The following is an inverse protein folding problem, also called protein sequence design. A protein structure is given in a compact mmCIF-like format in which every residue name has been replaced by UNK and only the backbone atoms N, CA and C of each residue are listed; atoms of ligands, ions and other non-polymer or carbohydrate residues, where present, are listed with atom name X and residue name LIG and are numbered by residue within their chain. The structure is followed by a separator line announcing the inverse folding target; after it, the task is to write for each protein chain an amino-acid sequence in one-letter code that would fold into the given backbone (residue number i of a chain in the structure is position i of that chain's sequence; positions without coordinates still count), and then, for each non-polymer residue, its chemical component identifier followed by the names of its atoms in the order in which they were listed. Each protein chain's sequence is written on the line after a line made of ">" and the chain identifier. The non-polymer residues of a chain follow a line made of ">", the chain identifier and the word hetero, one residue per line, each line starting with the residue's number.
data_IF_011666219911
#
_entry.id   IF_011666219911
#
_cell.length_a   1.000
_cell.length_b   1.000
_cell.length_c   1.000
_cell.angle_alpha   90.00
_cell.angle_beta   90.00
_cell.angle_gamma   90.00
#
_symmetry.space_group_name_H-M   'P 1'
#
loop_
_entity.id
_entity.type
_entity.pdbx_description
1 polymer ?
#
# COMPACT_ATOMS: atom_id res chain seq x y z
N UNK A 1 2.76 25.55 7.59
CA UNK A 1 3.66 23.91 7.69
C UNK A 1 5.04 23.70 8.51
N UNK A 2 5.62 24.36 9.06
CA UNK A 2 6.97 24.66 9.22
C UNK A 2 6.39 23.93 11.11
N UNK A 3 5.83 24.56 11.82
CA UNK A 3 5.25 24.11 13.03
C UNK A 3 4.50 23.09 12.81
N UNK A 4 4.04 22.54 12.15
CA UNK A 4 3.87 20.83 12.33
C UNK A 4 4.41 19.76 12.17
N UNK A 5 5.87 19.99 11.20
CA UNK A 5 6.63 19.33 11.13
C UNK A 5 7.08 18.89 12.00
N UNK A 6 8.02 20.07 12.69
CA UNK A 6 8.64 20.23 14.30
C UNK A 6 8.18 19.14 15.43
N UNK A 7 6.64 19.10 15.62
CA UNK A 7 5.71 18.36 16.84
C UNK A 7 6.01 16.95 16.40
N UNK A 8 6.02 16.87 14.83
CA UNK A 8 6.37 15.14 15.07
C UNK A 8 7.73 14.32 14.79
N UNK A 9 8.65 15.32 14.49
CA UNK A 9 10.45 14.81 14.64
C UNK A 9 10.75 15.37 16.05
N UNK A 10 9.88 15.65 16.97
CA UNK A 10 10.46 15.52 18.30
C UNK A 10 10.30 14.02 18.95
N UNK A 11 9.57 12.88 18.39
CA UNK A 11 9.52 11.61 18.31
C UNK A 11 10.64 10.77 17.66
N UNK A 12 11.23 11.41 17.01
CA UNK A 12 12.81 11.17 15.79
C UNK A 12 13.98 11.16 17.09
N UNK A 13 14.36 9.61 17.50
CA UNK A 13 15.66 9.52 18.14
C UNK A 13 16.93 9.50 17.31
N UNK A 14 18.42 10.14 17.68
CA UNK A 14 19.28 9.14 16.98
C UNK A 14 19.65 7.75 17.48
N UNK A 15 20.09 7.11 17.39
CA UNK A 15 19.85 5.84 17.64
C UNK A 15 21.42 5.47 17.89
N UNK A 16 22.09 5.62 16.33
CA UNK A 16 23.51 5.37 16.22
C UNK A 16 23.95 6.52 14.95
N UNK A 17 25.27 6.91 15.19
CA UNK A 17 25.88 7.50 14.05
C UNK A 17 27.22 7.05 13.57
N UNK A 18 27.35 6.78 11.82
CA UNK A 18 28.22 5.74 11.08
C UNK A 18 29.14 7.15 10.43
N UNK A 19 29.86 6.70 9.43
CA UNK A 19 30.73 7.64 8.67
C UNK A 19 29.79 7.71 7.29
N UNK A 20 28.98 6.76 7.18
CA UNK A 20 28.07 6.99 6.09
C UNK A 20 26.76 7.33 5.99
N UNK A 21 26.54 6.81 7.19
CA UNK A 21 24.68 6.43 7.25
C UNK A 21 24.48 7.10 9.07
N UNK A 22 22.60 7.61 9.15
CA UNK A 22 22.55 7.52 10.62
C UNK A 22 21.47 6.35 10.92
N UNK A 23 21.24 5.87 11.65
CA UNK A 23 20.02 4.63 12.43
C UNK A 23 19.06 5.96 13.17
N UNK A 24 17.55 5.85 12.80
CA UNK A 24 16.82 7.20 13.40
C UNK A 24 15.94 6.41 14.09
N UNK A 25 15.61 6.08 15.33
CA UNK A 25 14.30 5.56 16.37
C UNK A 25 13.15 6.00 15.88
N UNK A 26 12.13 5.60 15.78
CA UNK A 26 10.64 5.83 15.60
C UNK A 26 10.43 5.04 16.35
N UNK A 27 8.99 5.47 17.14
CA UNK A 27 7.99 4.91 18.06
C UNK A 27 7.12 3.76 17.36
N UNK A 28 6.47 4.03 15.86
CA UNK A 28 6.10 2.66 15.53
C UNK A 28 6.54 2.77 13.91
N UNK A 29 5.67 1.47 13.51
CA UNK A 29 6.14 1.67 11.81
C UNK A 29 5.37 2.09 11.27
N UNK A 30 4.23 2.72 11.52
CA UNK A 30 3.38 3.94 10.68
C UNK A 30 4.02 5.34 10.36
N UNK A 31 4.60 5.44 11.92
CA UNK A 31 5.53 6.88 11.75
C UNK A 31 6.55 6.96 11.08
N UNK A 32 7.63 5.95 11.31
CA UNK A 32 8.63 5.50 9.82
C UNK A 32 8.12 5.71 8.67
N UNK A 33 7.25 4.57 8.41
CA UNK A 33 6.73 4.82 7.09
C UNK A 33 5.87 6.53 6.31
N UNK A 34 5.43 6.98 7.35
CA UNK A 34 5.08 8.69 6.68
C UNK A 34 6.32 9.24 6.63
N UNK A 35 7.36 9.15 7.72
CA UNK A 35 8.30 9.75 7.64
C UNK A 35 8.87 9.49 6.26
N UNK A 36 9.63 8.23 5.84
CA UNK A 36 10.39 7.97 4.85
C UNK A 36 9.60 7.99 3.17
N UNK A 37 7.98 8.29 3.46
CA UNK A 37 6.97 8.63 2.39
C UNK A 37 6.89 10.37 1.76
N UNK A 38 7.69 11.10 2.99
CA UNK A 38 6.73 12.29 2.71
C UNK A 38 8.63 13.44 2.68
N UNK A 39 8.65 13.06 3.86
CA UNK A 39 10.04 13.91 4.35
C UNK A 39 11.40 13.16 4.18
N UNK A 40 11.89 11.91 4.17
CA UNK A 40 13.04 11.13 3.48
C UNK A 40 14.49 12.01 2.74
N UNK A 41 13.64 12.60 1.51
CA UNK A 41 14.51 13.24 0.67
C UNK A 41 14.72 15.16 1.50
N UNK A 42 14.12 15.67 2.12
CA UNK A 42 13.62 16.56 3.24
C UNK A 42 15.41 16.54 4.24
N UNK A 43 15.16 15.20 5.15
CA UNK A 43 15.65 15.35 5.91
C UNK A 43 17.60 14.65 5.28
N UNK A 44 17.04 14.25 4.81
CA UNK A 44 18.69 14.03 3.60
C UNK A 44 19.63 14.95 3.69
N UNK A 45 18.78 16.23 2.41
CA UNK A 45 19.42 17.19 2.18
C UNK A 45 19.54 18.23 3.57
N UNK A 46 19.00 18.21 4.47
CA UNK A 46 19.38 18.79 5.28
C UNK A 46 20.71 18.04 6.25
N UNK A 47 20.90 16.62 6.48
CA UNK A 47 21.55 16.18 7.09
C UNK A 47 23.08 16.05 6.38
N UNK A 48 22.73 15.85 4.98
CA UNK A 48 24.19 16.74 4.46
C UNK A 48 24.27 17.70 4.43
N UNK A 49 23.45 19.07 4.46
CA UNK A 49 24.70 20.23 4.52
C UNK A 49 25.21 20.24 5.86
N UNK A 50 24.76 19.49 7.31
CA UNK A 50 25.79 19.29 8.12
C UNK A 50 26.79 18.36 8.08
N UNK A 51 27.07 17.25 7.13
CA UNK A 51 28.03 16.18 7.09
C UNK A 51 27.90 15.44 5.71
N UNK A 52 28.59 16.03 4.79
CA UNK A 52 28.83 15.57 3.35
C UNK A 52 29.27 14.10 3.08
N UNK A 53 29.83 13.40 4.24
CA UNK A 53 29.92 11.86 3.47
C UNK A 53 28.65 11.13 4.30
N UNK A 54 27.78 11.35 4.54
CA UNK A 54 26.26 10.74 4.96
C UNK A 54 25.25 10.69 3.41
N UNK A 55 25.35 9.07 3.79
CA UNK A 55 25.25 8.90 1.66
C UNK A 55 23.42 8.12 2.25
N UNK A 56 23.13 8.04 3.55
CA UNK A 56 22.10 6.89 3.88
C UNK A 56 21.05 7.76 5.49
N UNK A 57 20.11 7.33 5.65
CA UNK A 57 19.29 7.04 7.15
C UNK A 57 18.86 6.07 6.91
N UNK A 58 18.86 5.51 7.83
CA UNK A 58 17.73 3.99 8.26
C UNK A 58 17.04 4.42 9.78
N UNK A 59 16.09 3.70 9.75
CA UNK A 59 15.04 3.71 10.43
C UNK A 59 14.39 2.45 11.61
N UNK A 60 14.90 2.40 12.63
CA UNK A 60 14.42 1.22 14.08
C UNK A 60 13.31 1.90 15.17
N UNK A 61 12.70 0.92 14.90
CA UNK A 61 10.85 1.22 15.35
C UNK A 61 11.72 0.59 17.14
N UNK A 62 11.35 1.54 17.79
CA UNK A 62 12.01 1.42 19.09
C UNK A 62 10.68 1.48 19.98
N UNK A 63 10.19 0.70 20.69
CA UNK A 63 9.37 0.46 21.91
C UNK A 63 9.41 1.14 23.18
N UNK A 64 8.63 1.91 23.34
CA UNK A 64 8.47 2.63 24.50
C UNK A 64 9.32 2.09 25.71
N UNK A 65 10.15 3.29 26.49
CA UNK A 65 11.31 2.34 27.10
C UNK A 65 10.56 1.98 28.56
N UNK A 66 9.37 2.45 28.48
CA UNK A 66 8.91 2.28 30.22
C UNK A 66 8.32 0.45 30.73
N UNK A 67 8.87 0.26 29.76
CA UNK A 67 8.73 -1.61 29.84
C UNK A 67 9.84 -2.79 29.13
N UNK A 68 11.00 -2.40 30.03
CA UNK A 68 12.23 -3.26 29.62
C UNK A 68 13.13 -3.06 30.68
N UNK A 69 13.39 -4.20 31.32
CA UNK A 69 14.81 -4.56 32.26
C UNK A 69 15.57 -5.09 30.89
N UNK A 70 16.36 -4.86 31.54
CA UNK A 70 18.07 -5.69 30.61
C UNK A 70 17.79 -6.98 30.29
N UNK A 71 17.84 -6.46 28.94
CA UNK A 71 18.67 -8.11 28.53
C UNK A 71 19.80 -7.47 27.27
N UNK A 72 20.88 -7.71 27.36
CA UNK A 72 21.84 -7.76 26.79
C UNK A 72 21.67 -8.61 25.15
N UNK A 73 21.19 -7.41 23.93
CA UNK A 73 21.27 -8.59 23.17
C UNK A 73 22.62 -9.12 22.35
N UNK A 74 22.55 -9.71 22.39
CA UNK A 74 23.82 -10.42 21.37
C UNK A 74 23.90 -9.92 20.27
N UNK A 75 25.06 -9.38 19.62
CA UNK A 75 25.45 -8.36 18.15
C UNK A 75 25.22 -9.83 16.81
N UNK A 76 25.31 -11.29 16.73
CA UNK A 76 25.24 -12.00 16.07
C UNK A 76 24.78 -12.23 14.82
N UNK A 77 23.05 -11.10 14.98
CA UNK A 77 22.31 -11.34 13.97
C UNK A 77 21.93 -10.32 12.69
N UNK A 78 23.33 -9.68 12.64
CA UNK A 78 23.26 -8.55 11.83
C UNK A 78 24.03 -8.23 10.30
N UNK A 79 24.44 -9.77 10.14
CA UNK A 79 24.47 -10.15 8.59
C UNK A 79 23.60 -10.41 7.68
N UNK A 80 22.67 -9.75 7.63
CA UNK A 80 21.61 -10.10 6.53
C UNK A 80 21.46 -8.34 6.20
N UNK A 81 22.29 -7.45 5.70
CA UNK A 81 22.34 -6.47 4.98
C UNK A 81 22.04 -6.68 3.44
N UNK A 82 20.57 -6.39 3.44
CA UNK A 82 19.51 -6.57 2.45
C UNK A 82 20.12 -5.39 2.12
N UNK A 83 20.36 -4.71 1.06
CA UNK A 83 20.70 -3.29 0.12
C UNK A 83 19.29 -2.65 -0.03
N UNK A 84 19.67 -1.77 0.46
CA UNK A 84 17.51 -0.97 0.41
C UNK A 84 17.46 -0.60 -0.95
N UNK A 85 18.53 -0.93 -2.58
CA UNK A 85 18.14 -0.95 -3.82
C UNK A 85 16.96 -1.90 -4.12
N UNK A 86 16.74 -3.25 -3.11
CA UNK A 86 15.68 -4.19 -3.68
C UNK A 86 14.41 -3.90 -2.51
N UNK A 87 14.57 -2.90 -1.38
CA UNK A 87 13.62 -3.19 -0.44
C UNK A 87 12.62 -2.32 -0.77
N UNK A 88 12.86 -0.70 -1.44
CA UNK A 88 11.73 -0.37 -1.99
C UNK A 88 10.81 -0.90 -3.03
N UNK A 89 11.18 -2.06 -3.94
CA UNK A 89 10.62 -2.11 -4.84
C UNK A 89 9.50 -3.50 -4.07
N UNK A 90 10.39 -4.37 -3.90
CA UNK A 90 9.70 -5.64 -2.67
C UNK A 90 8.03 -5.31 -1.78
N UNK A 91 7.51 -4.41 -1.78
CA UNK A 91 6.68 -3.56 -1.09
C UNK A 91 5.05 -4.46 -1.64
N UNK A 92 4.90 -6.11 -1.96
CA UNK A 92 3.78 -6.32 -1.80
C UNK A 92 3.60 -6.97 -0.81
N UNK A 93 3.60 -6.39 0.65
CA UNK A 93 2.97 -6.47 1.60
C UNK A 93 1.90 -6.40 1.58
N UNK A 94 1.36 -7.57 1.83
CA UNK A 94 0.27 -8.51 2.36
C UNK A 94 0.26 -8.04 3.60
N UNK A 95 -0.80 -7.69 4.85
CA UNK A 95 -0.76 -8.26 5.90
C UNK A 95 -1.56 -9.47 6.60
N UNK A 96 -0.45 -9.76 7.25
CA UNK A 96 -1.85 -11.36 7.38
C UNK A 96 -2.86 -11.39 8.36
N UNK A 97 -3.04 -10.37 8.92
CA UNK A 97 -4.05 -9.87 9.56
C UNK A 97 -5.28 -9.84 9.11
N UNK A 98 -5.43 -9.35 7.79
CA UNK A 98 -6.48 -9.10 6.92
C UNK A 98 -6.72 -9.63 6.33
N UNK A 99 -7.52 -11.09 6.18
CA UNK A 99 -7.58 -12.12 5.46
C UNK A 99 -8.83 -12.37 5.57
N UNK A 100 -9.47 -13.78 4.84
CA UNK A 100 -11.05 -13.75 4.96
C UNK A 100 -11.54 -14.35 6.10
N UNK A 101 -10.87 -14.84 7.41
CA UNK A 101 -10.85 -15.14 8.57
C UNK A 101 -11.53 -14.04 9.67
N UNK A 102 -10.61 -12.99 9.92
CA UNK A 102 -10.88 -11.82 10.67
C UNK A 102 -11.91 -10.91 9.72
N UNK A 103 -12.52 -11.09 8.50
CA UNK A 103 -13.61 -10.31 7.99
C UNK A 103 -14.41 -10.52 8.64
N UNK A 104 -15.22 -9.69 9.33
CA UNK A 104 -16.46 -9.79 10.35
C UNK A 104 -17.48 -9.58 8.98
N UNK A 105 -18.79 -10.61 9.13
CA UNK A 105 -19.76 -10.76 7.41
C UNK A 105 -20.90 -10.06 8.64
N UNK A 106 -21.88 -9.07 7.88
CA UNK A 106 -22.79 -8.69 8.14
C UNK A 106 -23.57 -8.18 6.72
N UNK A 107 -24.82 -7.91 6.48
CA UNK A 107 -25.49 -7.28 5.83
C UNK A 107 -25.11 -6.55 4.31
N UNK A 108 -24.37 -5.38 5.23
CA UNK A 108 -23.56 -4.18 4.18
C UNK A 108 -22.35 -5.12 3.23
N UNK A 109 -22.05 -6.28 4.10
CA UNK A 109 -20.52 -6.43 3.23
C UNK A 109 -20.26 -7.89 2.60
N UNK A 110 -21.61 -8.43 3.10
CA UNK A 110 -21.64 -9.93 3.05
C UNK A 110 -21.66 -10.44 0.72
N UNK A 111 -22.34 -9.76 0.27
CA UNK A 111 -21.99 -9.57 -1.30
C UNK A 111 -20.56 -9.39 -1.31
N UNK A 112 -19.85 -8.02 -1.18
CA UNK A 112 -18.68 -8.11 -1.41
C UNK A 112 -17.90 -9.01 -0.84
N UNK A 113 -18.02 -9.85 -0.02
CA UNK A 113 -17.08 -10.85 0.88
C UNK A 113 -17.18 -11.94 -0.21
N UNK A 114 -18.49 -12.25 -0.65
CA UNK A 114 -18.83 -13.59 -1.43
C UNK A 114 -18.56 -13.63 -2.89
N UNK A 115 -18.31 -12.28 -4.01
CA UNK A 115 -17.72 -12.12 -4.71
C UNK A 115 -15.59 -12.03 -4.60
N UNK A 116 -15.77 -11.61 -3.71
CA UNK A 116 -14.36 -11.48 -3.55
C UNK A 116 -13.35 -13.11 -3.37
N UNK A 117 -15.04 -13.84 -2.22
CA UNK A 117 -14.02 -15.25 -2.31
C UNK A 117 -13.83 -16.03 -3.87
N UNK A 118 -15.45 -15.91 -4.56
CA UNK A 118 -15.46 -16.36 -5.87
C UNK A 118 -14.56 -15.73 -6.98
N UNK A 119 -13.56 -15.08 -6.62
CA UNK A 119 -13.00 -14.10 -7.88
C UNK A 119 -11.58 -15.14 -7.16
N UNK A 120 -11.06 -15.38 -6.10
CA UNK A 120 -10.38 -16.28 -5.85
C UNK A 120 -10.39 -17.53 -6.04
N UNK A 121 -11.36 -18.12 -6.39
CA UNK A 121 -12.57 -19.71 -6.88
C UNK A 121 -11.90 -19.83 -8.36
N UNK A 122 -12.53 -18.06 -9.05
CA UNK A 122 -12.67 -18.46 -10.33
C UNK A 122 -11.92 -16.92 -11.23
N UNK A 123 -10.37 -17.21 -10.81
CA UNK A 123 -9.94 -15.80 -11.34
C UNK A 123 -10.21 -15.94 -13.10
N UNK A 124 -10.28 -14.45 -13.21
CA UNK A 124 -10.13 -13.72 -14.22
C UNK A 124 -11.93 -13.66 -15.10
N UNK A 125 -12.95 -14.19 -14.31
CA UNK A 125 -14.24 -14.77 -14.58
C UNK A 125 -15.06 -13.05 -14.18
N UNK A 126 -14.70 -12.11 -13.68
CA UNK A 126 -15.29 -10.68 -12.77
C UNK A 126 -13.99 -9.92 -12.71
N UNK A 127 -13.53 -9.88 -14.03
CA UNK A 127 -12.42 -8.94 -13.96
C UNK A 127 -12.77 -7.44 -15.26
N UNK A 128 -12.53 -6.50 -14.70
CA UNK A 128 -11.56 -6.23 -13.51
C UNK A 128 -13.25 -6.42 -12.32
N UNK A 129 -13.10 -6.90 -10.89
CA UNK A 129 -13.33 -6.47 -9.35
C UNK A 129 -13.38 -4.96 -9.16
N UNK A 130 -14.00 -4.39 -9.00
CA UNK A 130 -14.49 -3.04 -8.80
C UNK A 130 -15.19 -2.84 -7.21
N UNK A 131 -14.25 -2.71 -6.50
CA UNK A 131 -14.89 -2.60 -4.61
C UNK A 131 -15.09 -0.94 -4.48
N UNK A 132 -15.91 -0.57 -3.87
CA UNK A 132 -15.96 1.31 -3.38
C UNK A 132 -17.19 0.98 -2.24
N UNK A 133 -17.14 2.18 -1.69
CA UNK A 133 -17.85 2.79 -0.53
C UNK A 133 -17.12 3.47 0.43
N UNK A 134 -17.58 3.70 1.80
CA UNK A 134 -16.89 4.83 2.57
C UNK A 134 -15.62 4.72 3.34
N UNK A 135 -15.11 5.34 3.56
CA UNK A 135 -13.63 5.32 4.36
C UNK A 135 -13.88 4.76 5.30
N UNK A 136 -13.38 3.46 5.62
CA UNK A 136 -13.31 2.34 6.99
C UNK A 136 -14.43 1.14 6.44
N UNK A 137 -14.99 1.31 5.76
CA UNK A 137 -15.92 0.50 5.61
C UNK A 137 -15.42 -1.19 5.04
N UNK A 138 -13.88 -1.43 5.22
CA UNK A 138 -13.21 -2.96 4.97
C UNK A 138 -12.86 -3.38 3.59
N UNK A 139 -12.05 -1.73 2.84
CA UNK A 139 -12.36 -2.71 1.35
C UNK A 139 -10.44 -2.97 1.21
N UNK A 140 -10.03 -2.20 1.71
CA UNK A 140 -8.60 -2.30 1.86
C UNK A 140 -8.23 -3.96 2.77
N UNK A 141 -8.99 -4.35 3.80
CA UNK A 141 -9.73 -5.58 3.93
C UNK A 141 -9.60 -6.64 3.08
N UNK A 142 -10.28 -6.30 2.42
CA UNK A 142 -11.07 -7.38 1.59
C UNK A 142 -10.02 -7.62 0.30
N UNK A 143 -9.24 -6.38 -0.38
CA UNK A 143 -8.36 -6.55 -1.31
C UNK A 143 -6.91 -7.37 -1.13
N UNK A 144 -6.66 -7.56 0.94
CA UNK A 144 -5.87 -7.80 1.25
C UNK A 144 -5.79 -9.37 1.64
N UNK A 145 -7.04 -9.62 1.89
CA UNK A 145 -7.51 -11.06 1.88
C UNK A 145 -7.51 -11.84 0.56
N UNK A 146 -8.16 -11.36 -0.52
CA UNK A 146 -7.73 -11.53 -1.51
C UNK A 146 -6.30 -12.29 -2.18
N UNK A 147 -5.73 -10.94 -1.74
CA UNK A 147 -3.87 -11.13 -2.13
C UNK A 147 -3.35 -12.24 -1.60
N UNK A 148 -3.96 -12.36 -0.37
CA UNK A 148 -3.08 -13.66 0.81
C UNK A 148 -3.67 -14.93 0.18
N UNK A 149 -5.04 -15.24 -0.56
CA UNK A 149 -5.46 -16.04 -1.48
C UNK A 149 -4.80 -17.10 -1.88
N UNK A 150 -4.94 -15.45 -3.22
CA UNK A 150 -4.13 -15.76 -4.27
C UNK A 150 -2.56 -15.95 -4.77
N UNK A 151 -1.62 -15.48 -3.17
CA UNK A 151 -0.20 -15.56 -3.51
C UNK A 151 0.48 -16.63 -3.39
N UNK A 152 -0.58 -17.88 -2.69
CA UNK A 152 0.15 -19.16 -2.98
C UNK A 152 0.36 -19.65 -4.18
N UNK A 153 -0.97 -19.52 -4.92
CA UNK A 153 -0.21 -19.96 -6.51
C UNK A 153 -0.27 -19.42 -7.88
N UNK A 154 -0.41 -17.75 -7.49
CA UNK A 154 -0.11 -16.66 -8.63
C UNK A 154 0.66 -15.48 -8.13
N UNK A 155 1.43 -14.64 -9.05
CA UNK A 155 2.37 -13.89 -8.72
C UNK A 155 1.04 -12.37 -8.45
N UNK A 156 1.34 -11.97 -7.20
CA UNK A 156 0.01 -10.90 -6.88
C UNK A 156 0.95 -9.79 -6.30
N UNK A 157 0.46 -8.98 -7.19
CA UNK A 157 0.82 -7.12 -7.24
C UNK A 157 -0.21 -6.58 -6.20
N UNK A 158 0.15 -5.87 -5.08
CA UNK A 158 -0.66 -5.45 -3.97
C UNK A 158 -0.21 -4.06 -4.07
N UNK A 159 -0.60 -3.01 -4.24
CA UNK A 159 -0.42 -1.57 -4.30
C UNK A 159 -1.49 -0.66 -4.08
N UNK A 160 -1.14 0.81 -3.53
CA UNK A 160 -1.90 1.91 -3.40
C UNK A 160 -1.77 2.73 -4.55
N UNK A 161 -2.45 3.30 -5.20
CA UNK A 161 -2.32 4.06 -6.58
C UNK A 161 -1.56 5.54 -6.04
N UNK A 162 -1.28 5.81 -4.67
CA UNK A 162 -0.74 6.65 -4.30
C UNK A 162 0.85 6.28 -4.52
N UNK A 163 1.28 4.66 -4.21
CA UNK A 163 2.44 4.36 -4.81
C UNK A 163 2.99 4.06 -5.92
N UNK A 164 1.59 3.60 -6.64
CA UNK A 164 1.40 3.58 -7.93
C UNK A 164 2.50 4.97 -8.85
N UNK A 165 1.60 6.03 -8.32
CA UNK A 165 2.35 7.12 -8.33
C UNK A 165 3.55 7.62 -8.07
N UNK A 166 3.34 6.94 -7.24
CA UNK A 166 5.29 7.38 -6.56
C UNK A 166 6.18 6.93 -7.29
N UNK A 167 6.17 5.22 -7.71
CA UNK A 167 6.54 4.46 -8.66
C UNK A 167 6.78 5.31 -10.25
N UNK A 168 5.35 5.70 -10.52
CA UNK A 168 5.39 6.53 -11.94
C UNK A 168 6.94 7.79 -11.89
N UNK A 169 6.10 8.42 -10.94
CA UNK A 169 7.44 9.72 -11.04
C UNK A 169 9.01 9.39 -10.73
N UNK A 170 9.07 8.59 -9.87
CA UNK A 170 10.50 8.55 -9.63
C UNK A 170 11.19 7.94 -10.71
N UNK A 171 10.23 6.88 -11.87
CA UNK A 171 10.75 6.27 -13.01
C UNK A 171 11.22 7.65 -13.98
N UNK A 172 10.18 8.23 -14.08
CA UNK A 172 10.16 9.55 -15.24
C UNK A 172 10.96 10.17 -14.44
N UNK A 173 11.57 10.42 -13.33
CA UNK A 173 12.77 11.20 -13.33
C UNK A 173 14.44 10.44 -13.17
N UNK A 174 14.52 8.91 -13.27
CA UNK A 174 15.23 8.02 -13.86
C UNK A 174 15.50 8.49 -14.63
N UNK A 175 14.61 8.33 -15.80
CA UNK A 175 14.03 7.92 -17.33
C UNK A 175 14.22 6.26 -17.48
N UNK A 176 13.96 5.92 -16.80
CA UNK A 176 13.69 4.30 -16.22
C UNK A 176 11.81 3.88 -16.39
N UNK A 177 11.51 4.09 -17.67
CA UNK A 177 10.14 3.87 -17.77
C UNK A 177 10.10 2.19 -18.17
N UNK A 178 10.85 2.05 -18.66
CA UNK A 178 11.00 0.23 -18.84
C UNK A 178 11.01 -0.14 -18.34
N UNK A 179 11.62 -0.45 -17.06
CA UNK A 179 11.37 -0.87 -15.91
C UNK A 179 10.29 -0.96 -15.44
N UNK A 180 9.82 -0.05 -15.31
CA UNK A 180 8.47 0.42 -14.86
C UNK A 180 7.32 -0.35 -15.00
N UNK A 181 7.51 -0.45 -16.44
CA UNK A 181 6.20 -1.28 -17.14
C UNK A 181 6.42 -2.44 -16.70
N UNK A 182 7.61 -3.30 -16.78
CA UNK A 182 7.98 -4.56 -16.96
C UNK A 182 7.56 -4.89 -15.46
N UNK A 183 7.99 -4.35 -14.36
CA UNK A 183 7.49 -4.45 -13.17
C UNK A 183 6.00 -4.75 -13.07
N UNK A 184 5.30 -3.64 -13.24
CA UNK A 184 3.50 -3.50 -13.44
C UNK A 184 2.73 -4.22 -13.92
N UNK A 185 3.34 -4.87 -15.20
CA UNK A 185 2.94 -5.72 -16.38
C UNK A 185 3.47 -7.08 -16.22
N UNK A 186 4.14 -7.66 -14.90
CA UNK A 186 4.28 -9.08 -14.84
C UNK A 186 3.15 -9.58 -13.98
N UNK A 187 2.72 -9.17 -13.37
CA UNK A 187 1.67 -10.07 -12.27
C UNK A 187 0.33 -10.36 -13.45
N UNK A 188 0.13 -11.79 -12.17
CA UNK A 188 -0.71 -12.84 -12.85
C UNK A 188 -2.13 -12.19 -12.00
N UNK A 189 -2.28 -11.32 -11.20
CA UNK A 189 -3.15 -10.76 -10.02
C UNK A 189 -2.65 -8.95 -9.77
N UNK A 190 -3.40 -8.20 -10.26
CA UNK A 190 -3.40 -7.08 -10.18
C UNK A 190 -4.15 -6.42 -9.04
N UNK A 191 -4.23 -5.79 -8.11
CA UNK A 191 -4.45 -5.42 -6.83
C UNK A 191 -4.23 -3.93 -6.94
N UNK A 192 -5.29 -3.02 -7.24
CA UNK A 192 -4.73 -1.40 -6.46
C UNK A 192 -5.52 -0.29 -5.87
N UNK A 193 -5.26 -0.23 -4.56
CA UNK A 193 -6.43 0.49 -3.91
C UNK A 193 -6.51 2.10 -3.79
N UNK A 194 -7.91 2.08 -3.40
CA UNK A 194 -8.01 3.95 -3.46
C UNK A 194 -7.47 4.18 -4.80
N UNK A 195 -8.01 4.05 -5.92
CA UNK A 195 -8.07 4.62 -7.03
C UNK A 195 -8.21 5.79 -7.47
N UNK A 196 -9.46 6.17 -6.58
CA UNK A 196 -9.23 7.70 -6.89
C UNK A 196 -8.16 8.88 -6.40
N UNK A 197 -6.74 8.64 -5.64
CA UNK A 197 -5.78 9.32 -6.03
C UNK A 197 -5.06 9.40 -7.59
N UNK A 198 -5.90 8.98 -8.22
CA UNK A 198 -4.90 9.01 -9.80
C UNK A 198 -5.75 10.47 -10.26
N UNK A 199 -6.65 10.88 -9.68
CA UNK A 199 -7.80 12.21 -10.13
C UNK A 199 -6.87 13.60 -10.54
N UNK A 200 -6.87 13.66 -11.49
CA UNK A 200 -6.49 15.17 -12.18
C UNK A 200 -5.15 15.04 -12.31
N UNK A 201 -4.42 13.89 -12.51
CA UNK A 201 -3.15 13.33 -13.19
C UNK A 201 -3.09 12.97 -14.50
N UNK A 202 -2.92 13.99 -15.25
CA UNK A 202 -3.31 13.19 -16.59
C UNK A 202 -2.12 12.05 -17.18
N UNK A 203 -1.13 12.60 -17.15
CA UNK A 203 0.03 11.60 -17.51
C UNK A 203 0.23 9.69 -16.77
N UNK A 204 0.06 10.04 -15.42
CA UNK A 204 -0.39 9.20 -14.76
C UNK A 204 -1.86 8.33 -14.90
N UNK A 205 -2.94 8.90 -15.56
CA UNK A 205 -4.13 8.10 -15.78
C UNK A 205 -3.69 7.30 -16.94
N UNK A 206 -2.80 8.25 -17.85
CA UNK A 206 -2.54 7.56 -19.23
C UNK A 206 -1.73 6.12 -19.06
N UNK A 207 -0.67 6.10 -18.32
CA UNK A 207 0.05 5.43 -17.84
C UNK A 207 -0.63 3.86 -17.45
N UNK A 208 -1.49 4.46 -16.29
CA UNK A 208 -2.71 3.39 -15.78
C UNK A 208 -3.53 3.01 -16.55
N UNK A 209 -3.53 3.42 -17.69
CA UNK A 209 -4.58 2.82 -18.76
C UNK A 209 -3.79 2.08 -19.49
N UNK A 210 -2.29 1.74 -20.15
CA UNK A 210 -1.57 1.16 -20.68
C UNK A 210 -1.40 0.11 -19.87
N UNK A 211 -1.14 0.36 -18.12
CA UNK A 211 -0.64 -1.07 -17.82
C UNK A 211 -2.05 -1.80 -17.16
N UNK A 212 -3.02 -0.98 -17.59
CA UNK A 212 -4.55 -1.89 -17.38
C UNK A 212 -4.79 -2.65 -18.11
N UNK A 213 -4.66 -2.09 -19.99
CA UNK A 213 -5.01 -3.09 -20.92
C UNK A 213 -3.73 -3.67 -21.05
N UNK A 214 -2.62 -3.74 -20.45
CA UNK A 214 -1.52 -5.11 -20.99
C UNK A 214 -2.29 -5.74 -20.09
N UNK A 215 -2.46 -5.71 -19.03
CA UNK A 215 -2.70 -6.95 -18.14
C UNK A 215 -4.21 -7.48 -17.87
N UNK A 216 -5.09 -7.06 -18.69
CA UNK A 216 -6.37 -7.73 -19.01
C UNK A 216 -5.98 -8.20 -20.45
N UNK A 217 -5.10 -7.83 -21.60
CA UNK A 217 -4.53 -8.92 -22.56
C UNK A 217 -3.94 -9.87 -22.39
N UNK A 218 -3.26 -10.06 -21.24
CA UNK A 218 -2.58 -11.09 -20.45
C UNK A 218 -3.28 -12.23 -19.95
N UNK A 219 -4.62 -11.69 -19.74
CA UNK A 219 -5.55 -12.31 -18.71
C UNK A 219 -4.87 -12.28 -17.33
N UNK A 220 -4.59 -11.47 -16.78
CA UNK A 220 -4.55 -10.88 -15.84
C UNK A 220 -6.08 -10.45 -14.72
N UNK A 221 -5.68 -11.06 -13.30
CA UNK A 221 -6.65 -10.60 -12.33
C UNK A 221 -6.52 -9.23 -12.18
N UNK A 222 -7.76 -8.18 -12.26
CA UNK A 222 -7.41 -7.22 -12.12
C UNK A 222 -8.40 -6.55 -10.92
N UNK A 223 -8.12 -6.02 -9.72
CA UNK A 223 -8.99 -5.54 -8.66
C UNK A 223 -8.88 -4.34 -7.77
N UNK A 224 -9.90 -3.56 -7.57
CA UNK A 224 -9.55 -2.35 -7.67
C UNK A 224 -10.45 -2.04 -6.60
N UNK A 225 -10.06 -0.92 -5.48
CA UNK A 225 -10.96 -0.32 -4.74
C UNK A 225 -10.99 1.09 -4.81
N UNK A 226 -11.93 1.72 -4.73
CA UNK A 226 -12.41 3.08 -4.59
C UNK A 226 -13.28 3.55 -3.16
N UNK A 227 -13.50 4.80 -3.35
CA UNK A 227 -14.51 5.55 -2.28
C UNK A 227 -16.16 5.79 -2.96
N UNK A 228 -15.92 5.51 -4.65
CA UNK A 228 -17.29 5.70 -4.95
C UNK A 228 -17.45 5.22 -6.35
N UNK A 229 -18.22 4.91 -7.41
CA UNK A 229 -18.75 4.15 -8.44
C UNK A 229 -17.95 4.62 -10.00
N UNK A 230 -17.11 4.11 -10.53
CA UNK A 230 -16.34 4.50 -11.21
C UNK A 230 -17.32 5.49 -11.97
N UNK A 231 -18.23 5.80 -12.27
CA UNK A 231 -18.92 6.77 -13.08
C UNK A 231 -18.92 8.12 -12.54
N UNK A 232 -18.76 7.57 -11.11
CA UNK A 232 -18.43 9.27 -10.10
C UNK A 232 -17.28 9.85 -9.62
N UNK A 233 -16.31 8.92 -10.78
CA UNK A 233 -14.87 9.16 -10.15
C UNK A 233 -14.40 10.77 -11.22
N UNK A 234 -14.64 12.02 -10.17
CA UNK A 234 -14.37 13.19 -10.78
C UNK A 234 -12.19 13.26 -11.29
N UNK A 235 -12.35 14.16 -12.60
CA UNK A 235 -11.57 14.29 -12.88
C UNK A 235 -10.67 13.09 -13.43
N UNK A 236 -11.37 11.76 -13.91
CA UNK A 236 -10.76 10.79 -14.25
C UNK A 236 -11.37 10.55 -15.72
N UNK A 237 -10.52 9.97 -16.81
CA UNK A 237 -10.68 10.07 -18.08
C UNK A 237 -11.97 9.14 -18.33
N UNK A 238 -12.46 9.43 -19.42
CA UNK A 238 -13.94 8.66 -19.62
C UNK A 238 -13.52 7.57 -19.88
N UNK A 239 -11.96 7.68 -20.84
CA UNK A 239 -12.07 5.92 -21.35
C UNK A 239 -11.10 4.68 -19.69
N UNK A 240 -10.99 5.57 -18.70
CA UNK A 240 -10.10 4.48 -17.41
C UNK A 240 -11.93 4.63 -17.34
N UNK A 241 -13.01 4.83 -16.79
CA UNK A 241 -13.74 4.94 -16.45
C UNK A 241 -15.05 4.13 -16.86
N UNK A 242 -15.14 4.12 -18.00
CA UNK A 242 -15.38 2.73 -18.73
C UNK A 242 -15.01 1.41 -19.01
N UNK A 243 -13.32 1.30 -18.76
CA UNK A 243 -13.00 0.20 -18.42
C UNK A 243 -13.03 -0.45 -17.17
N UNK A 244 -13.10 0.57 -16.11
CA UNK A 244 -13.06 0.16 -14.87
C UNK A 244 -14.67 -0.46 -14.62
N UNK A 245 -16.08 0.33 -15.43
CA UNK A 245 -17.05 -0.48 -15.32
C UNK A 245 -17.60 -1.84 -16.30
N UNK A 246 -16.39 -2.13 -17.02
CA UNK A 246 -16.61 -3.31 -17.63
C UNK A 246 -16.72 -4.73 -16.79
N UNK A 247 -16.39 -4.21 -15.61
CA UNK A 247 -16.50 -6.21 -14.55
C UNK A 247 -17.07 -6.01 -14.20
N UNK A 248 -16.69 -6.57 -12.85
CA UNK A 248 -18.32 -6.43 -11.36
C UNK A 248 -18.22 -5.59 -10.41
N UNK A 249 -18.79 -4.56 -10.36
CA UNK A 249 -18.88 -3.44 -9.63
C UNK A 249 -20.04 -3.44 -8.53
N UNK A 250 -19.34 -3.59 -7.34
CA UNK A 250 -19.60 -3.69 -5.73
C UNK A 250 -19.85 -3.28 -4.99
N UNK A 251 -20.36 -2.42 -4.23
CA UNK A 251 -20.64 -1.30 -3.23
C UNK A 251 -20.59 -2.53 -1.71
N UNK A 252 -19.80 -1.71 -0.65
CA UNK A 252 -20.17 -1.76 0.71
C UNK A 252 -20.41 -0.56 1.39
N UNK A 253 -21.92 -1.25 1.89
CA UNK A 253 -22.68 -0.25 2.61
C UNK A 253 -22.27 0.00 3.87
N UNK A 254 -22.93 1.20 4.78
CA UNK A 254 -22.47 1.40 6.35
C UNK A 254 -22.95 0.41 6.75
N UNK A 255 -22.14 0.02 7.93
CA UNK A 255 -22.12 -1.35 8.85
C UNK A 255 -23.47 -0.89 9.51
N UNK A 256 -24.61 -1.87 10.08
CA UNK A 256 -25.64 -0.94 10.80
C UNK A 256 -24.73 -1.60 12.32
N UNK A 257 -25.62 -1.54 13.27
CA UNK A 257 -25.16 -1.31 14.88
C UNK A 257 -24.93 -3.01 15.04
N UNK A 258 -25.00 -3.83 14.62
CA UNK A 258 -24.57 -5.40 15.55
C UNK A 258 -24.16 -5.40 14.87
N UNK A 259 -23.20 -5.29 13.10
CA UNK A 259 -22.08 -5.66 12.77
C UNK A 259 -20.90 -4.44 13.16
N UNK A 260 -21.04 -3.13 13.80
CA UNK A 260 -20.12 -2.45 14.71
C UNK A 260 -20.06 -2.56 16.14
N UNK A 261 -20.89 -3.62 16.62
CA UNK A 261 -20.44 -4.50 17.76
C UNK A 261 -19.87 -5.46 17.63
N UNK A 262 -19.98 -6.64 16.45
CA UNK A 262 -19.28 -7.46 16.51
C UNK A 262 -18.06 -7.34 15.89
N UNK A 263 -17.58 -6.24 15.14
CA UNK A 263 -16.22 -5.81 14.83
C UNK A 263 -15.86 -5.52 15.87
N UNK A 264 -15.96 -4.77 16.55
CA UNK A 264 -15.41 -4.08 18.14
C UNK A 264 -15.01 -5.37 18.77
N UNK A 265 -15.98 -6.50 19.06
CA UNK A 265 -15.84 -7.70 20.25
C UNK A 265 -14.47 -8.21 19.41
N UNK A 266 -14.73 -8.63 18.35
CA UNK A 266 -13.63 -9.42 17.70
C UNK A 266 -12.11 -8.64 17.39
N UNK A 267 -12.18 -7.39 17.55
CA UNK A 267 -10.60 -6.78 18.19
C UNK A 267 -10.23 -6.38 19.21
N UNK A 268 -11.37 -7.24 20.46
CA UNK A 268 -10.98 -7.03 21.75
C UNK A 268 -10.05 -8.31 22.26
N UNK A 269 -10.56 -9.61 21.64
CA UNK A 269 -10.38 -10.77 21.61
C UNK A 269 -8.77 -11.12 20.93
#
# INVERSE_FOLDING_TARGET
>A
VMKSIIVWLKNVILVKEFNDYLILGVPTRFFRDWIVSRYLDKILEIVKNFKLSLSRIEFKIIEDPKNNKSDEIKFEDFNKVTEIKDSILNYNRLNPNLNFENFIKGTSNEVALSYSKKVCEHTSRYNPLYIYGGVGLGKTHLLNAIGLELQSSKEVMFISAERFMYHFIKSIKKNDMVNFKDFFRKSSVFIIDDIQFIRGKESLQEEFFHTFNSLLEQGAQIIISADRPPLKLDRVQERIKSRLSGGLIIDIDVPDLELKKNIIINRIN
#
